data_IF_230271807869
#
_entry.id   IF_230271807869
#
_cell.length_a   1.000
_cell.length_b   1.000
_cell.length_c   1.000
_cell.angle_alpha   90.00
_cell.angle_beta   90.00
_cell.angle_gamma   90.00
#
_symmetry.space_group_name_H-M   'P 1'
#
loop_
_entity.id
_entity.type
_entity.pdbx_description
1 polymer ?
#
# COMPACT_ATOMS: atom_id res chain seq x y z
N UNK A 1 23.09 21.77 -1.26
CA UNK A 1 23.38 22.15 -1.52
C UNK A 1 23.06 22.05 -1.84
N UNK A 2 22.76 22.10 -1.23
CA UNK A 2 22.13 21.69 -2.13
C UNK A 2 21.46 21.90 -2.17
N UNK A 3 20.86 21.62 -1.78
CA UNK A 3 20.50 21.20 -1.92
C UNK A 3 20.42 21.07 -2.25
N UNK A 4 20.21 20.83 -2.43
CA UNK A 4 20.31 20.22 -2.33
C UNK A 4 19.52 20.43 -1.84
N UNK A 5 20.00 20.53 -1.53
CA UNK A 5 19.71 20.06 -1.79
C UNK A 5 18.57 19.37 -1.23
N UNK A 6 18.81 19.68 -1.16
CA UNK A 6 18.23 19.67 -0.92
C UNK A 6 17.60 19.42 -0.76
N UNK A 7 17.78 18.88 -0.99
CA UNK A 7 17.74 19.10 -0.71
C UNK A 7 17.72 18.63 -0.41
N UNK A 8 18.32 18.02 -0.14
CA UNK A 8 18.65 17.74 0.20
C UNK A 8 18.66 17.41 1.29
N UNK A 9 18.44 17.33 1.49
CA UNK A 9 18.33 16.81 2.28
C UNK A 9 18.28 16.52 2.62
N UNK A 10 18.42 16.46 3.35
CA UNK A 10 18.28 16.32 2.86
C UNK A 10 18.12 15.72 2.84
N UNK A 11 18.28 15.69 2.61
CA UNK A 11 19.45 14.64 1.39
C UNK A 11 18.48 13.43 1.22
N UNK A 12 18.91 12.77 2.11
CA UNK A 12 18.45 11.19 1.81
C UNK A 12 17.02 10.76 1.51
N UNK A 13 16.17 11.62 2.05
CA UNK A 13 14.47 11.38 2.17
C UNK A 13 14.15 11.72 0.93
N UNK A 14 15.42 13.34 0.11
CA UNK A 14 14.52 13.74 -0.83
C UNK A 14 14.99 12.31 -2.09
N UNK A 15 15.82 11.75 -2.02
CA UNK A 15 16.15 10.94 -2.85
C UNK A 15 15.34 9.95 -3.04
N UNK A 16 14.51 9.46 -1.86
CA UNK A 16 14.01 8.50 -1.64
C UNK A 16 12.49 8.98 -2.55
N UNK A 17 12.47 10.15 -1.67
CA UNK A 17 11.04 10.77 -2.48
C UNK A 17 10.33 11.02 -3.79
N UNK A 18 12.06 11.22 -4.63
CA UNK A 18 11.96 11.33 -5.89
C UNK A 18 12.04 9.58 -6.76
N UNK A 19 12.30 9.13 -6.22
CA UNK A 19 12.07 7.64 -6.78
C UNK A 19 10.83 7.13 -6.28
N UNK A 20 9.92 7.54 -5.24
CA UNK A 20 8.92 7.34 -5.04
C UNK A 20 7.28 7.19 -5.85
N UNK A 21 7.98 8.96 -6.32
CA UNK A 21 7.21 9.72 -6.95
C UNK A 21 7.14 8.89 -8.63
N UNK A 22 8.29 8.37 -8.77
CA UNK A 22 8.42 8.20 -10.24
C UNK A 22 7.65 6.61 -10.44
N UNK A 23 7.85 5.81 -9.19
CA UNK A 23 7.08 4.66 -9.09
C UNK A 23 5.92 5.02 -8.90
N UNK A 24 5.33 6.00 -8.29
CA UNK A 24 3.82 5.91 -8.03
C UNK A 24 3.36 6.23 -9.36
N UNK A 25 4.04 7.56 -10.34
CA UNK A 25 3.13 7.90 -11.50
C UNK A 25 2.99 6.37 -12.79
N UNK A 26 3.96 5.64 -12.07
CA UNK A 26 4.15 4.40 -12.92
C UNK A 26 3.19 3.31 -12.52
N UNK A 27 2.89 2.92 -11.46
CA UNK A 27 1.87 2.13 -10.74
C UNK A 27 0.51 2.22 -10.55
N UNK A 28 -0.13 1.64 -11.31
CA UNK A 28 -1.87 1.84 -11.38
C UNK A 28 -2.01 1.50 -9.82
N UNK A 29 -1.78 0.75 -9.13
CA UNK A 29 -2.13 0.83 -7.78
C UNK A 29 -2.33 2.25 -6.81
N UNK A 30 -0.81 2.66 -6.77
CA UNK A 30 -0.03 3.49 -6.34
C UNK A 30 -1.50 4.42 -6.27
N UNK A 31 -1.39 5.20 -7.64
CA UNK A 31 -2.12 6.41 -8.51
C UNK A 31 -3.35 6.09 -7.60
N UNK A 32 -4.04 5.07 -7.56
CA UNK A 32 -5.71 5.11 -7.75
C UNK A 32 -6.18 4.67 -5.63
N UNK A 33 -4.67 5.18 -5.01
CA UNK A 33 -4.80 4.52 -3.44
C UNK A 33 -6.23 5.28 -2.69
N UNK A 34 -6.92 6.76 -3.45
CA UNK A 34 -7.75 7.61 -2.69
C UNK A 34 -8.81 6.70 -2.92
N UNK A 35 -9.25 5.40 -3.80
CA UNK A 35 -10.19 4.63 -4.73
C UNK A 35 -10.26 3.27 -3.74
N UNK A 36 -9.25 3.02 -2.52
CA UNK A 36 -9.40 2.19 -2.31
C UNK A 36 -10.06 2.09 -1.20
N UNK A 37 -10.96 0.80 -1.21
CA UNK A 37 -12.25 0.67 -0.24
C UNK A 37 -12.40 -0.82 0.50
N UNK A 38 -13.45 -0.94 0.80
CA UNK A 38 -13.38 -3.26 0.97
C UNK A 38 -14.86 -2.66 1.49
N UNK A 39 -15.81 -4.09 1.51
CA UNK A 39 -17.21 -4.19 1.57
C UNK A 39 -16.55 -4.59 3.42
N UNK A 40 -18.30 -4.45 3.70
CA UNK A 40 -18.61 -4.92 5.28
C UNK A 40 -18.19 -6.41 5.53
N UNK A 41 -18.06 -7.41 4.28
CA UNK A 41 -17.52 -8.44 4.74
C UNK A 41 -16.20 -8.96 5.11
N UNK A 42 -15.73 -8.14 3.66
CA UNK A 42 -13.92 -7.50 3.32
C UNK A 42 -13.41 -6.97 4.58
N UNK A 43 -13.79 -5.84 5.69
CA UNK A 43 -13.62 -5.68 6.61
C UNK A 43 -13.41 -6.32 7.80
N UNK A 44 -14.72 -6.94 7.93
CA UNK A 44 -14.43 -8.01 8.87
C UNK A 44 -13.30 -9.12 8.92
N UNK A 45 -13.14 -9.30 7.75
CA UNK A 45 -12.46 -10.29 7.20
C UNK A 45 -11.04 -10.11 7.74
N UNK A 46 -10.77 -8.89 7.32
CA UNK A 46 -9.49 -8.35 7.86
C UNK A 46 -9.37 -8.18 9.04
N UNK A 47 -9.90 -7.23 10.33
CA UNK A 47 -10.00 -7.42 11.37
C UNK A 47 -9.67 -8.73 12.00
N UNK A 48 -10.57 -9.64 11.71
CA UNK A 48 -10.48 -11.17 12.04
C UNK A 48 -9.10 -11.70 11.49
N UNK A 49 -8.66 -11.47 10.87
CA UNK A 49 -7.40 -12.25 9.91
C UNK A 49 -5.90 -11.33 10.49
N UNK A 50 -5.90 -10.29 10.88
CA UNK A 50 -4.80 -9.29 10.99
C UNK A 50 -5.34 -8.85 12.71
N UNK A 51 -5.95 -9.43 13.08
CA UNK A 51 -6.64 -8.97 14.79
C UNK A 51 -6.37 -7.66 15.39
N UNK A 52 -6.99 -6.55 14.02
CA UNK A 52 -7.24 -5.30 14.31
C UNK A 52 -8.63 -5.24 15.43
N UNK A 53 -8.68 -4.00 16.20
CA UNK A 53 -9.51 -3.52 16.76
C UNK A 53 -9.48 -2.20 16.79
N UNK A 54 -10.77 -1.63 16.30
CA UNK A 54 -11.34 -0.27 16.45
C UNK A 54 -10.11 0.69 15.59
N UNK A 55 -10.00 0.03 14.32
CA UNK A 55 -8.89 0.87 13.68
C UNK A 55 -9.55 0.58 12.36
N UNK A 56 -9.27 1.66 11.53
CA UNK A 56 -9.90 1.96 9.93
C UNK A 56 -9.16 0.88 9.12
N UNK A 57 -9.81 -0.13 8.80
CA UNK A 57 -8.83 -1.60 7.84
C UNK A 57 -8.49 -0.64 6.96
N UNK A 58 -8.97 0.54 6.13
CA UNK A 58 -8.64 0.79 4.61
C UNK A 58 -7.52 1.99 5.25
N UNK A 59 -7.66 2.77 6.17
CA UNK A 59 -6.01 3.59 6.70
C UNK A 59 -5.33 2.62 6.36
N UNK A 60 -5.04 1.36 7.44
CA UNK A 60 -4.14 0.54 7.81
C UNK A 60 -3.61 -0.09 6.42
N UNK A 61 -4.58 -0.56 5.67
CA UNK A 61 -4.04 -0.87 3.97
C UNK A 61 -3.23 -0.20 3.49
N UNK A 62 -3.61 1.05 3.31
CA UNK A 62 -3.04 2.63 2.40
C UNK A 62 -1.70 2.39 2.94
N UNK A 63 -1.57 2.55 4.35
CA UNK A 63 0.28 2.50 5.28
C UNK A 63 0.84 1.42 5.09
N UNK A 64 0.64 0.20 4.69
CA UNK A 64 0.68 -0.81 4.50
C UNK A 64 1.17 -0.81 2.86
N UNK A 65 0.97 -0.44 2.01
CA UNK A 65 0.80 -0.33 0.85
C UNK A 65 1.96 0.59 0.06
N UNK A 66 1.99 1.90 1.13
CA UNK A 66 2.98 2.66 0.98
C UNK A 66 4.37 2.35 1.48
N UNK A 67 4.31 1.74 2.07
CA UNK A 67 5.71 1.46 2.91
C UNK A 67 7.00 1.16 2.20
N UNK A 68 8.05 1.48 1.75
CA UNK A 68 8.98 1.65 1.00
C UNK A 68 9.30 0.13 0.22
N UNK A 69 9.47 -0.57 1.24
CA UNK A 69 9.19 -2.05 1.43
C UNK A 69 8.39 -2.68 1.40
N UNK A 70 7.05 -2.22 0.65
CA UNK A 70 6.18 -3.16 0.38
C UNK A 70 6.45 -4.07 -1.37
N UNK A 71 6.31 -5.32 -1.47
CA UNK A 71 6.50 -5.82 -2.90
C UNK A 71 4.89 -5.86 -3.52
N UNK A 72 4.89 -5.02 -4.68
CA UNK A 72 3.51 -5.13 -4.85
C UNK A 72 3.75 -5.99 -6.39
N UNK A 73 2.76 -7.18 -6.53
CA UNK A 73 2.82 -7.88 -7.56
C UNK A 73 1.49 -7.74 -8.56
N UNK A 74 1.44 -7.68 -9.80
CA UNK A 74 0.03 -7.60 -10.09
C UNK A 74 -0.30 -8.82 -11.04
N UNK A 75 -1.12 -10.02 -10.56
CA UNK A 75 -1.25 -11.57 -11.01
C UNK A 75 -2.43 -11.66 -11.33
N UNK A 76 -3.04 -11.48 -12.53
CA UNK A 76 -5.03 -11.50 -13.24
C UNK A 76 -5.08 -10.44 -13.07
N UNK A 77 -6.42 -10.57 -11.87
CA UNK A 77 -7.20 -9.55 -12.20
C UNK A 77 -6.87 -8.67 -10.69
N UNK A 78 -6.18 -9.29 -9.79
CA UNK A 78 -5.73 -8.38 -8.25
C UNK A 78 -4.28 -7.85 -8.41
N UNK A 79 -4.00 -7.26 -7.14
CA UNK A 79 -2.65 -6.78 -6.86
C UNK A 79 -2.76 -7.60 -5.29
N UNK A 80 -1.41 -7.82 -5.86
CA UNK A 80 -0.77 -8.58 -4.21
C UNK A 80 0.37 -7.89 -3.62
N UNK A 81 0.16 -7.46 -2.18
CA UNK A 81 1.07 -6.49 -1.49
C UNK A 81 1.75 -7.27 -0.66
N UNK A 82 2.88 -7.21 -0.37
CA UNK A 82 3.55 -8.09 0.60
C UNK A 82 4.52 -6.91 1.32
N UNK A 83 4.23 -6.91 2.68
CA UNK A 83 4.97 -6.28 3.41
C UNK A 83 4.64 -6.87 5.14
N UNK A 84 6.02 -6.95 6.03
CA UNK A 84 5.66 -7.11 7.18
C UNK A 84 5.02 -8.59 7.24
N UNK A 85 5.42 -9.88 6.68
CA UNK A 85 4.65 -10.71 6.71
C UNK A 85 2.93 -10.71 6.55
N UNK A 86 2.67 -9.46 5.85
CA UNK A 86 1.08 -9.79 5.55
C UNK A 86 0.86 -9.60 3.84
N UNK A 87 0.04 -9.99 3.37
CA UNK A 87 -0.46 -10.02 2.04
C UNK A 87 -2.16 -9.30 2.15
N UNK A 88 -2.13 -8.21 1.49
CA UNK A 88 -3.43 -7.62 0.99
C UNK A 88 -3.26 -7.73 -0.57
N UNK A 89 -4.62 -8.39 -0.72
CA UNK A 89 -5.01 -8.70 -1.72
C UNK A 89 -5.85 -7.21 -2.44
N UNK A 90 -5.99 -6.67 -3.42
CA UNK A 90 -6.98 -5.77 -4.38
C UNK A 90 -7.10 -6.29 -5.43
N UNK A 91 -8.20 -6.07 -5.76
CA UNK A 91 -8.86 -6.22 -6.72
C UNK A 91 -8.40 -4.76 -7.66
N UNK A 92 -7.87 -5.39 -8.92
CA UNK A 92 -7.29 -4.45 -9.71
C UNK A 92 -8.23 -3.36 -10.25
N UNK A 93 -9.37 -3.42 -10.69
CA UNK A 93 -10.42 -2.57 -11.39
C UNK A 93 -10.74 -1.82 -10.35
N UNK A 94 -11.80 -2.64 -9.35
CA UNK A 94 -12.32 -1.98 -8.72
C UNK A 94 -11.88 -0.87 -7.39
N UNK A 95 -10.56 -1.43 -7.01
CA UNK A 95 -9.71 -1.18 -5.82
C UNK A 95 -10.29 -1.87 -4.52
N UNK A 96 -11.05 -2.38 -4.73
CA UNK A 96 -12.02 -3.48 -3.57
C UNK A 96 -10.71 -4.42 -2.80
N UNK A 97 -10.58 -3.73 -0.95
CA UNK A 97 -9.34 -4.79 -0.71
C UNK A 97 -10.12 -5.92 -0.49
N UNK A 98 -9.33 -7.05 -1.32
CA UNK A 98 -11.06 -8.81 -0.89
C UNK A 98 -10.21 -8.91 0.38
N UNK A 99 -9.14 -9.21 0.96
CA UNK A 99 -8.55 -9.73 2.23
C UNK A 99 -7.26 -8.92 2.52
N UNK A 100 -7.01 -9.41 3.78
CA UNK A 100 -5.60 -8.87 4.03
C UNK A 100 -5.34 -9.99 5.20
N UNK A 101 -4.31 -10.88 5.11
CA UNK A 101 -3.69 -11.86 6.27
C UNK A 101 -2.33 -11.74 6.03
N UNK A 102 -2.03 -12.76 7.30
CA UNK A 102 -0.91 -13.14 7.76
C UNK A 102 -0.01 -13.86 6.89
N UNK A 103 1.10 -13.86 6.47
CA UNK A 103 1.69 -14.83 5.79
C UNK A 103 2.16 -15.82 6.66
N UNK A 104 1.48 -17.47 6.46
CA UNK A 104 1.35 -18.37 6.88
C UNK A 104 2.98 -18.80 7.34
#
# INVERSE_FOLDING_TARGET
MTQKQLMRERGQKAKLAAVNIKMISDNQLLRNLDKLHTTKLGRIRIEHNLSLTNRDVIAFCKEKILNPEAIMNRKGKNWYVKIDHIIVTINANSFTVITAHTEG
#
